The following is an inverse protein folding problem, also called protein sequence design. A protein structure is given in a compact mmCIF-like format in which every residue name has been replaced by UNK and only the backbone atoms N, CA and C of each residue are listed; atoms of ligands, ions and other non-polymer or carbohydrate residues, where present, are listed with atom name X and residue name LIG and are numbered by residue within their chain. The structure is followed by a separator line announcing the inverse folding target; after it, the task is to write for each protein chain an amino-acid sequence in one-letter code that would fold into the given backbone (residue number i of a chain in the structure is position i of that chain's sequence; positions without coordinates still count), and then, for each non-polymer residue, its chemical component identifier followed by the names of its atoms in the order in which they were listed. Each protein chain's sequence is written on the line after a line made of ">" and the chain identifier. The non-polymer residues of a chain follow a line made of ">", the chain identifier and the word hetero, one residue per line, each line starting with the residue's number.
data_IF_799713586398
#
_entry.id   IF_799713586398
#
_cell.length_a   1.000
_cell.length_b   1.000
_cell.length_c   1.000
_cell.angle_alpha   90.00
_cell.angle_beta   90.00
_cell.angle_gamma   90.00
#
_symmetry.space_group_name_H-M   'P 1'
#
loop_
_entity.id
_entity.type
_entity.pdbx_description
1 polymer ?
#
# COMPACT_ATOMS: atom_id res chain seq x y z
N UNK A 1 16.90 -7.09 -8.52
CA UNK A 1 17.13 -8.57 -8.65
C UNK A 1 16.97 -9.36 -9.34
N UNK A 2 18.12 -10.24 -9.64
CA UNK A 2 18.31 -11.30 -10.66
C UNK A 2 17.08 -12.81 -10.53
N UNK A 3 16.59 -12.93 -11.91
CA UNK A 3 16.27 -14.10 -12.18
C UNK A 3 15.51 -15.21 -11.00
N UNK A 4 16.81 -15.63 -10.44
CA UNK A 4 17.02 -16.73 -9.76
C UNK A 4 16.39 -16.35 -8.08
N UNK A 5 16.66 -15.10 -7.53
CA UNK A 5 16.05 -14.83 -6.56
C UNK A 5 14.61 -14.53 -6.51
N UNK A 6 13.86 -13.68 -7.48
CA UNK A 6 12.70 -13.74 -7.75
C UNK A 6 12.18 -14.98 -8.10
N UNK A 7 12.44 -16.37 -8.61
CA UNK A 7 11.80 -17.62 -8.11
C UNK A 7 12.07 -18.30 -7.16
N UNK A 8 12.81 -17.52 -6.43
CA UNK A 8 12.74 -18.03 -4.83
C UNK A 8 11.82 -17.26 -3.57
N UNK A 9 11.50 -16.18 -4.30
CA UNK A 9 10.89 -15.27 -3.42
C UNK A 9 9.75 -15.15 -3.76
N UNK A 10 9.06 -15.62 -4.61
CA UNK A 10 7.82 -15.98 -5.44
C UNK A 10 7.44 -17.80 -4.98
N UNK A 11 8.23 -18.51 -4.71
CA UNK A 11 7.93 -19.94 -3.51
C UNK A 11 7.87 -19.41 -2.44
N UNK A 12 8.42 -18.49 -2.06
CA UNK A 12 8.12 -18.74 -0.37
C UNK A 12 7.08 -17.47 -0.17
N UNK A 13 6.88 -16.99 -1.17
CA UNK A 13 5.27 -15.66 -1.30
C UNK A 13 3.96 -16.89 -1.03
N UNK A 14 4.52 -18.05 -2.19
CA UNK A 14 3.36 -19.03 -2.55
C UNK A 14 3.13 -20.18 -1.37
N UNK A 15 4.13 -20.25 -0.96
CA UNK A 15 3.80 -21.10 0.39
C UNK A 15 2.82 -20.80 1.67
N UNK A 16 3.25 -19.03 1.77
CA UNK A 16 2.69 -18.45 2.73
C UNK A 16 0.99 -18.17 2.05
N UNK A 17 0.74 -17.87 0.75
CA UNK A 17 -0.23 -17.53 -0.09
C UNK A 17 -1.36 -18.64 0.35
N UNK A 18 -0.63 -20.00 0.45
CA UNK A 18 -1.43 -21.38 0.51
C UNK A 18 -2.03 -21.40 2.11
N UNK A 19 -1.10 -20.68 3.39
CA UNK A 19 -1.01 -21.27 4.64
C UNK A 19 -2.22 -19.98 5.07
N UNK A 20 -2.11 -18.19 4.05
CA UNK A 20 -3.12 -17.67 3.98
C UNK A 20 -4.90 -18.01 3.78
N UNK A 21 -4.96 -18.65 2.60
CA UNK A 21 -5.77 -19.03 1.61
C UNK A 21 -6.72 -20.03 3.09
N UNK A 22 -5.70 -21.41 3.61
CA UNK A 22 -6.78 -22.05 4.64
C UNK A 22 -6.52 -21.20 5.55
N UNK A 23 -6.03 -20.34 6.53
CA UNK A 23 -6.30 -19.70 7.69
C UNK A 23 -7.83 -18.96 7.82
N UNK A 24 -7.41 -18.03 6.58
CA UNK A 24 -8.81 -16.74 6.72
C UNK A 24 -9.55 -17.08 5.78
N UNK A 25 -10.17 -18.58 5.13
CA UNK A 25 -11.22 -19.05 3.93
C UNK A 25 -11.75 -18.64 2.86
N UNK A 26 -9.96 -17.89 2.65
CA UNK A 26 -10.14 -16.88 1.12
C UNK A 26 -10.23 -17.75 -0.04
N UNK A 27 -10.23 -19.20 0.12
CA UNK A 27 -10.56 -19.72 -1.13
C UNK A 27 -11.12 -19.56 -2.46
N UNK A 28 -12.38 -18.45 -2.23
CA UNK A 28 -13.17 -17.65 -3.32
C UNK A 28 -12.71 -16.39 -3.36
N UNK A 29 -11.88 -15.58 -2.73
CA UNK A 29 -11.28 -14.38 -2.69
C UNK A 29 -9.81 -14.94 -3.48
N UNK A 30 -8.95 -15.36 -3.38
CA UNK A 30 -7.87 -15.97 -3.63
C UNK A 30 -7.51 -16.90 -4.57
N UNK A 31 -7.65 -16.47 -6.12
CA UNK A 31 -7.51 -17.77 -6.78
C UNK A 31 -6.91 -18.50 -7.08
N UNK A 32 -6.56 -20.05 -7.53
CA UNK A 32 -5.25 -20.80 -7.87
C UNK A 32 -3.86 -20.24 -8.43
N UNK A 33 -4.55 -19.42 -9.79
CA UNK A 33 -4.08 -18.55 -10.81
C UNK A 33 -3.50 -17.71 -10.11
N UNK A 34 -3.66 -16.87 -9.07
CA UNK A 34 -3.26 -15.56 -8.54
C UNK A 34 -1.65 -15.18 -8.84
N UNK A 35 -0.70 -15.91 -9.26
CA UNK A 35 0.46 -16.23 -9.03
C UNK A 35 0.74 -15.25 -11.19
N UNK A 36 -0.48 -15.35 -11.92
CA UNK A 36 -0.63 -14.66 -13.09
C UNK A 36 -1.06 -13.30 -12.89
N UNK A 37 -1.15 -12.62 -11.97
CA UNK A 37 -1.88 -11.51 -11.75
C UNK A 37 -0.63 -10.46 -11.38
N UNK A 38 0.05 -9.89 -12.27
CA UNK A 38 0.90 -8.83 -10.94
C UNK A 38 0.13 -7.91 -10.23
N UNK A 39 -1.00 -7.34 -10.01
CA UNK A 39 -1.26 -6.54 -9.31
C UNK A 39 -1.82 -7.12 -8.08
N UNK A 40 -2.25 -8.70 -8.22
CA UNK A 40 -2.75 -9.71 -6.86
C UNK A 40 -1.22 -9.63 -6.42
N UNK A 41 -0.49 -10.16 -7.11
CA UNK A 41 1.39 -10.49 -6.73
C UNK A 41 1.75 -9.53 -5.35
N UNK A 42 1.46 -8.02 -6.01
CA UNK A 42 1.89 -7.12 -5.31
C UNK A 42 1.37 -6.83 -4.02
N UNK A 43 -0.20 -6.97 -4.37
CA UNK A 43 -1.18 -6.94 -3.12
C UNK A 43 -0.65 -7.62 -1.80
N UNK A 44 -0.57 -9.13 -2.45
CA UNK A 44 -0.02 -10.22 -1.41
C UNK A 44 1.48 -10.26 -0.71
N UNK A 45 2.28 -9.48 -1.66
CA UNK A 45 3.62 -9.52 -1.03
C UNK A 45 3.68 -8.23 -0.43
N UNK A 46 2.61 -7.14 -0.24
CA UNK A 46 2.91 -6.36 1.24
C UNK A 46 2.21 -6.77 2.33
N UNK A 47 1.02 -7.40 1.66
CA UNK A 47 0.97 -8.24 3.04
C UNK A 47 1.74 -8.98 3.67
N UNK A 48 2.44 -9.98 3.02
CA UNK A 48 3.46 -10.74 3.57
C UNK A 48 4.26 -10.17 4.36
N UNK A 49 5.12 -9.29 3.91
CA UNK A 49 5.98 -7.89 4.40
C UNK A 49 5.17 -7.59 5.89
N UNK A 50 3.86 -7.24 5.47
CA UNK A 50 3.62 -7.23 6.51
C UNK A 50 3.35 -7.94 7.60
N UNK A 51 3.08 -8.95 7.37
CA UNK A 51 3.09 -10.71 8.34
C UNK A 51 4.56 -10.76 8.77
N UNK A 52 5.41 -10.44 8.27
CA UNK A 52 6.82 -10.77 8.50
C UNK A 52 7.06 -10.23 9.60
N UNK A 53 6.96 -8.93 9.22
CA UNK A 53 7.18 -7.57 10.33
C UNK A 53 6.42 -7.93 11.44
N UNK A 54 5.18 -8.77 11.31
CA UNK A 54 4.71 -8.75 12.79
C UNK A 54 4.64 -9.71 13.59
N UNK A 55 5.00 -10.49 13.09
CA UNK A 55 5.35 -12.07 13.62
C UNK A 55 6.55 -12.98 13.43
N UNK A 56 7.50 -12.25 12.62
CA UNK A 56 8.64 -12.60 12.81
C UNK A 56 9.56 -11.67 12.78
N UNK A 57 9.28 -10.70 12.78
CA UNK A 57 10.24 -9.35 13.11
C UNK A 57 10.30 -9.36 14.98
N UNK A 58 11.63 -8.22 14.92
CA UNK A 58 12.24 -7.59 16.35
C UNK A 58 10.46 -6.83 17.01
N UNK A 59 10.18 -7.02 18.20
CA UNK A 59 8.92 -6.59 18.55
C UNK A 59 9.27 -4.90 18.52
N UNK A 60 8.56 -4.28 18.04
CA UNK A 60 9.63 -2.97 17.95
C UNK A 60 8.60 -1.87 19.11
N UNK A 61 9.27 -1.54 20.39
CA UNK A 61 8.69 -1.12 21.26
C UNK A 61 7.75 -0.11 20.82
N UNK A 62 6.48 -0.22 21.66
CA UNK A 62 5.44 1.30 21.12
C UNK A 62 4.35 0.78 20.28
N UNK A 63 4.45 -0.25 19.51
CA UNK A 63 3.17 -0.82 18.36
C UNK A 63 2.40 -2.05 19.44
N UNK A 64 1.62 -1.03 20.27
CA UNK A 64 0.77 -1.85 20.84
C UNK A 64 -0.62 -2.39 19.79
N UNK A 65 -1.15 -3.82 19.74
CA UNK A 65 -1.91 -3.77 18.78
C UNK A 65 -1.67 -4.54 17.13
N UNK A 66 -0.09 -4.66 17.46
CA UNK A 66 0.12 -4.84 15.68
C UNK A 66 -0.43 -5.97 15.14
N UNK A 67 -0.46 -7.04 15.60
CA UNK A 67 -1.26 -8.26 15.28
C UNK A 67 -2.27 -7.78 14.20
N UNK A 68 -3.72 -7.00 15.43
CA UNK A 68 -5.15 -6.72 15.36
C UNK A 68 -5.11 -5.98 14.04
N UNK A 69 -4.08 -4.75 14.16
CA UNK A 69 -3.78 -4.00 12.66
C UNK A 69 -3.56 -4.97 11.54
N UNK A 70 -2.92 -5.66 11.39
CA UNK A 70 -2.32 -6.72 10.52
C UNK A 70 -3.72 -7.37 9.96
N UNK A 71 -4.09 -7.51 11.05
CA UNK A 71 -5.32 -8.73 10.36
C UNK A 71 -6.59 -7.46 9.89
N UNK A 72 -6.86 -6.51 10.26
CA UNK A 72 -7.11 -5.59 9.69
C UNK A 72 -6.92 -5.01 8.16
N UNK A 73 -5.70 -4.96 8.24
CA UNK A 73 -5.41 -4.78 6.64
C UNK A 73 -5.58 -5.93 5.86
N UNK A 74 -5.26 -6.71 6.38
CA UNK A 74 -5.88 -8.70 5.41
C UNK A 74 -7.31 -7.97 4.80
N UNK A 75 -8.35 -7.84 5.83
CA UNK A 75 -9.76 -7.93 5.55
C UNK A 75 -9.90 -6.45 4.11
N UNK A 76 -9.45 -5.22 4.80
CA UNK A 76 -9.25 -4.28 3.92
C UNK A 76 -8.82 -4.45 2.38
N UNK A 77 -7.76 -5.36 2.05
CA UNK A 77 -7.05 -5.84 1.07
C UNK A 77 -7.82 -6.90 0.71
N UNK A 78 -8.70 -7.58 0.95
CA UNK A 78 -9.57 -9.09 1.19
C UNK A 78 -10.33 -8.30 -0.87
N UNK A 79 -10.91 -7.31 -0.77
CA UNK A 79 -11.56 -7.25 -2.17
C UNK A 79 -10.51 -6.74 -3.25
N UNK A 80 -9.29 -6.12 -3.32
CA UNK A 80 -8.53 -6.24 -4.42
C UNK A 80 -7.76 -7.80 -4.69
N UNK A 81 -7.69 -8.67 -4.33
CA UNK A 81 -7.66 -9.80 -4.37
C UNK A 81 -8.50 -10.58 -5.06
N UNK A 82 -9.60 -10.24 -5.23
CA UNK A 82 -10.74 -11.20 -5.94
C UNK A 82 -10.20 -11.06 -7.53
N UNK A 83 -10.33 -11.75 -8.63
CA UNK A 83 -10.19 -11.87 -9.57
C UNK A 83 -11.83 -12.53 -10.28
N UNK A 84 -12.53 -11.66 -10.51
CA UNK A 84 -14.05 -12.17 -10.91
C UNK A 84 -14.01 -13.13 -12.06
N UNK A 85 -13.05 -12.34 -12.84
CA UNK A 85 -12.53 -13.21 -14.21
C UNK A 85 -12.29 -14.32 -14.36
N UNK A 86 -11.62 -15.04 -12.77
CA UNK A 86 -11.12 -16.43 -12.64
C UNK A 86 -11.74 -17.10 -11.55
N UNK A 87 -13.05 -16.35 -11.11
CA UNK A 87 -13.78 -17.25 -10.15
C UNK A 87 -14.23 -18.71 -10.80
N UNK A 88 -14.68 -18.61 -11.96
CA UNK A 88 -14.96 -19.93 -12.72
C UNK A 88 -14.10 -20.63 -12.74
N UNK A 89 -12.91 -21.16 -12.41
CA UNK A 89 -11.88 -22.15 -12.28
C UNK A 89 -11.19 -21.86 -13.56
N UNK A 90 -11.35 -20.72 -14.31
CA UNK A 90 -10.86 -21.07 -15.63
C UNK A 90 -9.89 -19.45 -15.03
N UNK A 91 -8.86 -19.82 -15.36
CA UNK A 91 -7.83 -18.63 -15.89
C UNK A 91 -8.15 -17.76 -17.38
N UNK A 92 -8.13 -16.21 -16.93
CA UNK A 92 -8.28 -15.37 -17.94
C UNK A 92 -6.95 -14.31 -17.76
N UNK A 93 -6.35 -14.47 -19.15
CA UNK A 93 -5.40 -13.69 -19.36
C UNK A 93 -5.72 -11.71 -18.67
N UNK A 94 -4.98 -11.26 -17.80
CA UNK A 94 -5.01 -9.29 -17.78
C UNK A 94 -5.06 -8.84 -19.02
N UNK A 95 -5.92 -8.02 -19.10
CA UNK A 95 -5.98 -7.06 -19.97
C UNK A 95 -4.35 -6.72 -20.54
N UNK A 96 -3.98 -6.65 -21.77
CA UNK A 96 -2.54 -6.08 -22.27
C UNK A 96 -2.26 -4.57 -21.38
N UNK A 97 -1.28 -4.36 -21.14
CA UNK A 97 -0.68 -2.71 -20.39
C UNK A 97 -0.95 -1.73 -21.46
N UNK A 98 -1.69 -1.02 -21.08
CA UNK A 98 -2.08 0.22 -21.88
C UNK A 98 -0.34 0.70 -22.10
N UNK A 99 0.29 0.86 -23.42
CA UNK A 99 1.87 1.60 -23.61
C UNK A 99 1.55 2.77 -22.97
N UNK A 100 2.92 3.20 -22.77
CA UNK A 100 3.17 4.18 -22.02
C UNK A 100 3.31 5.10 -23.03
N UNK A 101 2.55 6.46 -23.35
CA UNK A 101 2.56 7.49 -23.73
C UNK A 101 4.07 8.14 -24.18
N UNK A 102 4.61 8.20 -25.53
CA UNK A 102 5.73 8.67 -26.27
C UNK A 102 5.97 10.38 -25.49
N UNK A 103 6.73 10.59 -24.73
CA UNK A 103 6.69 12.41 -24.33
C UNK A 103 6.04 12.36 -22.77
N UNK A 104 5.56 11.13 -21.89
CA UNK A 104 4.73 11.41 -21.09
C UNK A 104 5.97 11.82 -19.92
N UNK A 105 7.43 11.59 -20.22
CA UNK A 105 8.31 12.28 -18.59
C UNK A 105 8.18 13.52 -19.24
N UNK A 106 8.18 14.36 -20.66
CA UNK A 106 8.68 15.59 -21.08
C UNK A 106 7.61 16.69 -21.11
N UNK A 107 6.04 15.84 -20.85
CA UNK A 107 4.83 16.31 -20.52
C UNK A 107 4.80 16.54 -18.92
N UNK A 108 5.27 16.09 -18.35
CA UNK A 108 5.67 15.86 -16.66
C UNK A 108 6.56 16.93 -16.39
N UNK A 109 7.57 16.83 -17.12
CA UNK A 109 8.73 18.38 -16.73
C UNK A 109 7.93 19.68 -17.10
N UNK A 110 7.01 19.74 -18.64
CA UNK A 110 6.76 20.81 -18.57
C UNK A 110 5.55 21.43 -17.53
N UNK A 111 4.77 20.07 -17.39
CA UNK A 111 3.86 20.60 -15.96
C UNK A 111 4.44 20.90 -14.95
N UNK A 112 5.54 20.36 -14.25
CA UNK A 112 6.16 20.55 -12.99
C UNK A 112 6.77 22.16 -13.02
N UNK A 113 6.91 22.26 -14.23
CA UNK A 113 7.36 24.16 -14.36
C UNK A 113 6.45 25.06 -15.03
N UNK A 114 5.38 24.80 -15.18
CA UNK A 114 3.76 25.44 -15.69
C UNK A 114 3.20 25.67 -14.81
N UNK A 115 2.65 24.33 -14.40
CA UNK A 115 1.26 24.36 -12.75
C UNK A 115 1.19 25.21 -12.33
N UNK A 116 0.44 26.15 -12.09
CA UNK A 116 0.48 27.16 -11.29
C UNK A 116 -0.11 26.61 -9.70
N UNK A 117 -0.22 25.63 -9.50
CA UNK A 117 -0.53 25.02 -8.19
C UNK A 117 1.32 24.65 -7.45
N UNK A 118 2.24 24.33 -8.47
CA UNK A 118 3.85 24.02 -8.06
C UNK A 118 4.19 25.35 -8.26
N UNK A 119 4.21 26.08 -9.05
CA UNK A 119 5.08 27.53 -9.25
C UNK A 119 4.23 28.55 -8.29
N UNK A 120 2.91 28.79 -7.84
CA UNK A 120 2.78 29.54 -6.54
C UNK A 120 3.54 29.67 -5.53
N UNK A 121 3.78 30.87 -4.98
CA UNK A 121 3.89 30.48 -3.21
C UNK A 121 3.26 29.96 -2.59
N UNK A 122 3.47 29.15 -1.77
CA UNK A 122 2.26 28.25 -0.51
C UNK A 122 2.05 28.97 0.37
N UNK A 123 1.01 30.09 0.34
CA UNK A 123 0.61 30.50 1.68
C UNK A 123 -0.85 29.38 1.91
N UNK A 124 -0.12 29.23 3.61
CA UNK A 124 -1.27 28.51 4.70
C UNK A 124 -2.22 29.26 4.87
N UNK A 125 -3.49 28.83 4.43
CA UNK A 125 -4.77 29.73 4.40
C UNK A 125 -4.81 29.77 6.13
N UNK A 126 -4.59 29.55 7.14
CA UNK A 126 -4.34 29.96 8.31
C UNK A 126 -3.20 30.53 8.78
N UNK A 127 -2.25 30.69 7.92
CA UNK A 127 -1.22 31.70 8.46
C UNK A 127 -1.21 32.79 9.21
N UNK A 128 -2.17 33.75 9.04
CA UNK A 128 -3.13 35.11 9.98
C UNK A 128 -3.10 34.24 11.53
N UNK A 129 -3.86 33.27 11.45
CA UNK A 129 -4.43 32.48 12.84
C UNK A 129 -3.12 32.08 13.63
N UNK A 130 -1.83 31.18 12.68
CA UNK A 130 -0.88 30.57 13.24
C UNK A 130 -0.02 31.75 14.06
N UNK A 131 -0.12 32.74 13.32
CA UNK A 131 0.49 34.15 13.65
C UNK A 131 0.04 34.92 14.85
N UNK A 132 -1.17 34.97 14.88
CA UNK A 132 -1.62 35.44 16.45
C UNK A 132 -1.66 34.37 17.55
N UNK A 133 -1.64 33.07 17.24
CA UNK A 133 -1.42 32.10 18.11
C UNK A 133 0.49 32.12 18.99
N UNK A 134 1.26 32.28 18.13
CA UNK A 134 2.61 32.37 18.63
C UNK A 134 2.76 34.07 18.57
N UNK A 135 2.00 35.43 19.03
CA UNK A 135 1.97 35.92 19.22
C UNK A 135 1.63 36.68 20.68
N UNK A 136 0.48 35.64 21.47
CA UNK A 136 0.22 35.05 22.37
C UNK A 136 1.14 34.69 23.34
N UNK A 137 2.19 35.49 24.32
CA UNK A 137 2.47 34.54 25.12
C UNK A 137 1.60 33.85 26.02
N UNK A 138 2.11 32.70 26.43
CA UNK A 138 1.18 31.55 27.68
C UNK A 138 1.32 32.84 28.61
N UNK A 139 -0.17 32.81 28.82
CA UNK A 139 -0.33 33.36 30.36
C UNK A 139 -0.11 32.67 32.10
N UNK A 140 0.53 33.34 32.21
CA UNK A 140 1.69 32.89 33.72
C UNK A 140 0.07 31.79 33.92
N UNK A 141 0.34 30.65 34.68
CA UNK A 141 -1.15 30.16 35.52
C UNK A 141 -0.90 30.53 36.74
N UNK A 142 -1.81 31.39 37.08
CA UNK A 142 -2.01 32.16 38.39
C UNK A 142 -2.83 30.88 39.64
N UNK A 143 -1.89 30.80 40.17
CA UNK A 143 -2.51 29.61 41.37
C UNK A 143 -2.83 30.79 42.56
N UNK A 144 -4.47 30.04 42.82
CA UNK A 144 -4.69 31.04 44.06
C UNK A 144 -4.13 30.93 45.32
#
# INVERSE_FOLDING_TARGET
>A
MDPADRRTRLRELAVWVDWLRAAFELHNSIPQCWYRHPPVVEHLTALYVGWLRTYAGEQTAGRDLAEADWISVLHNFTPRLQLAACAGGRHQEPPAPVPLSPGTSEALEVYLGTAEALTREAVHPAAAELARRAAEPDAPFQVP
#
